data_IF_508540389595
#
_entry.id   IF_508540389595
#
_cell.length_a   1.000
_cell.length_b   1.000
_cell.length_c   1.000
_cell.angle_alpha   90.00
_cell.angle_beta   90.00
_cell.angle_gamma   90.00
#
_symmetry.space_group_name_H-M   'P 1'
#
loop_
_entity.id
_entity.type
_entity.pdbx_description
1 polymer ?
#
# COMPACT_ATOMS: atom_id res chain seq x y z
N UNK A 1 -10.38 -13.46 -17.71
CA UNK A 1 -11.46 -12.46 -18.25
C UNK A 1 -10.98 -11.35 -18.07
N UNK A 2 -10.87 -10.35 -19.54
CA UNK A 2 -10.07 -8.98 -18.99
C UNK A 2 -10.84 -7.55 -18.77
N UNK A 3 -10.18 -7.13 -17.97
CA UNK A 3 -11.58 -5.50 -17.41
C UNK A 3 -12.10 -5.20 -18.47
N UNK A 4 -11.72 -4.89 -19.22
CA UNK A 4 -12.55 -4.04 -20.76
C UNK A 4 -13.52 -5.22 -20.97
N UNK A 5 -13.41 -6.38 -21.25
CA UNK A 5 -14.83 -7.37 -21.56
C UNK A 5 -15.76 -6.86 -20.45
N UNK A 6 -15.33 -7.29 -18.94
CA UNK A 6 -16.57 -7.11 -18.23
C UNK A 6 -17.09 -6.26 -18.28
N UNK A 7 -16.40 -4.90 -18.07
CA UNK A 7 -16.93 -3.80 -18.06
C UNK A 7 -17.98 -3.69 -19.31
N UNK A 8 -17.89 -3.77 -20.28
CA UNK A 8 -18.46 -3.92 -21.79
C UNK A 8 -19.73 -4.63 -21.48
N UNK A 9 -19.99 -6.02 -20.84
CA UNK A 9 -20.78 -6.89 -20.58
C UNK A 9 -21.79 -6.13 -19.63
N UNK A 10 -21.39 -5.79 -18.68
CA UNK A 10 -22.46 -5.38 -17.91
C UNK A 10 -23.18 -3.91 -17.92
N UNK A 11 -22.27 -3.05 -19.11
CA UNK A 11 -23.00 -2.26 -19.51
C UNK A 11 -23.88 -2.92 -20.55
N UNK A 12 -24.30 -3.62 -21.56
CA UNK A 12 -24.81 -4.05 -22.21
C UNK A 12 -25.50 -4.69 -21.06
N UNK A 13 -25.61 -5.48 -20.34
CA UNK A 13 -26.68 -5.99 -19.69
C UNK A 13 -27.36 -5.31 -19.13
N UNK A 14 -27.01 -3.79 -18.82
CA UNK A 14 -28.04 -2.70 -18.27
C UNK A 14 -28.55 -1.74 -19.02
N UNK A 15 -28.38 -2.32 -20.43
CA UNK A 15 -28.98 -1.37 -21.72
C UNK A 15 -28.89 0.03 -21.85
N UNK A 16 -26.95 -0.05 -21.42
CA UNK A 16 -26.32 1.91 -21.48
C UNK A 16 -25.81 1.84 -22.96
N UNK A 17 -26.02 3.00 -23.43
CA UNK A 17 -24.84 2.73 -24.99
C UNK A 17 -23.95 3.55 -24.32
N UNK A 18 -22.78 3.82 -25.00
CA UNK A 18 -21.29 4.36 -24.83
C UNK A 18 -21.58 6.07 -24.43
N UNK A 19 -22.29 6.78 -25.18
CA UNK A 19 -22.38 8.32 -25.22
C UNK A 19 -23.35 8.06 -23.85
N UNK A 20 -24.55 7.62 -23.61
CA UNK A 20 -25.29 7.73 -22.54
C UNK A 20 -24.18 7.18 -21.31
N UNK A 21 -23.33 6.46 -21.17
CA UNK A 21 -22.58 6.42 -20.42
C UNK A 21 -21.71 7.01 -19.81
N UNK A 22 -21.11 7.87 -21.19
CA UNK A 22 -20.05 8.65 -20.98
C UNK A 22 -20.53 10.22 -20.32
N UNK A 23 -21.93 10.54 -20.53
CA UNK A 23 -22.74 11.99 -20.22
C UNK A 23 -21.92 12.96 -20.83
N UNK A 24 -21.21 13.72 -20.05
CA UNK A 24 -20.70 15.29 -20.88
C UNK A 24 -19.12 14.92 -21.23
N UNK A 25 -18.95 13.21 -21.14
CA UNK A 25 -17.42 13.17 -21.56
C UNK A 25 -15.95 13.88 -20.89
N UNK A 26 -16.69 14.70 -19.60
CA UNK A 26 -15.27 15.26 -18.58
C UNK A 26 -14.45 13.98 -18.49
N UNK A 27 -15.22 13.15 -17.35
CA UNK A 27 -14.67 12.31 -16.59
C UNK A 27 -14.24 10.94 -17.88
N UNK A 28 -14.63 10.55 -18.55
CA UNK A 28 -14.64 9.76 -19.57
C UNK A 28 -15.43 9.45 -20.86
N UNK A 29 -14.36 9.79 -22.21
CA UNK A 29 -14.98 10.25 -23.52
C UNK A 29 -15.34 8.66 -24.21
N UNK A 30 -16.36 8.96 -24.88
CA UNK A 30 -16.63 7.63 -25.51
C UNK A 30 -15.79 6.76 -26.86
N UNK A 31 -14.59 7.76 -27.01
CA UNK A 31 -13.49 7.11 -27.77
C UNK A 31 -12.69 6.51 -26.58
N UNK A 32 -12.36 6.73 -25.60
CA UNK A 32 -11.55 6.29 -24.00
C UNK A 32 -12.32 5.10 -24.05
N UNK A 33 -13.53 4.87 -23.61
CA UNK A 33 -14.29 3.65 -22.89
C UNK A 33 -14.39 2.96 -24.39
N UNK A 34 -14.55 3.23 -25.66
CA UNK A 34 -14.22 2.19 -26.40
C UNK A 34 -13.10 1.48 -26.86
N UNK A 35 -11.79 2.12 -26.48
CA UNK A 35 -10.22 1.64 -26.40
C UNK A 35 -10.12 0.74 -24.75
N UNK A 36 -11.33 1.36 -23.90
CA UNK A 36 -10.82 0.29 -22.84
C UNK A 36 -11.87 -0.66 -23.09
N UNK A 37 -13.22 -1.05 -23.83
CA UNK A 37 -13.62 -2.05 -23.33
C UNK A 37 -13.35 -3.15 -24.90
N UNK A 38 -12.66 -2.57 -25.61
CA UNK A 38 -11.93 -3.28 -26.83
C UNK A 38 -10.42 -4.10 -26.13
N UNK A 39 -9.78 -3.57 -24.83
CA UNK A 39 -8.54 -3.79 -24.64
C UNK A 39 -7.36 -3.02 -25.34
N UNK A 40 -7.66 -1.93 -25.97
CA UNK A 40 -6.48 -1.18 -26.21
C UNK A 40 -6.09 -0.30 -25.46
N UNK A 41 -6.75 -0.07 -24.58
CA UNK A 41 -6.10 1.18 -23.50
C UNK A 41 -6.51 0.30 -22.22
N UNK A 42 -5.26 0.88 -21.01
CA UNK A 42 -5.66 0.62 -19.83
C UNK A 42 -6.82 1.49 -18.79
N UNK A 43 -7.38 1.70 -18.23
CA UNK A 43 -8.31 2.67 -17.66
C UNK A 43 -7.32 3.25 -16.17
N UNK A 44 -7.39 4.43 -16.07
CA UNK A 44 -6.55 5.17 -14.84
C UNK A 44 -7.19 5.16 -13.70
N UNK A 45 -6.83 5.00 -12.66
CA UNK A 45 -7.59 4.73 -11.01
C UNK A 45 -8.93 5.66 -11.41
N UNK A 46 -8.74 7.07 -11.80
CA UNK A 46 -9.89 7.99 -11.43
C UNK A 46 -11.08 6.97 -12.27
N UNK A 47 -10.28 6.86 -13.61
CA UNK A 47 -11.33 6.83 -14.69
C UNK A 47 -12.13 5.51 -14.43
N UNK A 48 -11.36 4.23 -13.96
CA UNK A 48 -11.73 3.13 -12.92
C UNK A 48 -13.04 3.35 -11.65
N UNK A 49 -13.36 4.39 -11.53
CA UNK A 49 -14.06 4.72 -10.02
C UNK A 49 -15.14 5.31 -10.51
N UNK A 50 -14.72 5.98 -11.69
CA UNK A 50 -16.18 6.64 -12.34
C UNK A 50 -16.82 5.96 -13.29
N UNK A 51 -16.07 4.46 -14.04
CA UNK A 51 -16.54 3.23 -14.39
C UNK A 51 -17.40 2.75 -13.41
N UNK A 52 -16.73 2.69 -12.17
CA UNK A 52 -17.26 1.65 -11.30
C UNK A 52 -18.81 1.94 -10.47
N UNK A 53 -18.73 3.72 -10.71
CA UNK A 53 -19.55 4.45 -9.97
C UNK A 53 -20.61 4.51 -11.02
N UNK A 54 -20.73 4.52 -12.46
CA UNK A 54 -21.61 4.41 -13.56
C UNK A 54 -22.05 2.62 -13.41
N UNK A 55 -21.32 2.23 -13.81
CA UNK A 55 -22.18 0.67 -13.52
C UNK A 55 -22.64 0.43 -12.46
N UNK A 56 -22.71 1.04 -11.12
CA UNK A 56 -23.42 0.64 -9.54
C UNK A 56 -22.97 -0.50 -9.35
N UNK A 57 -21.28 -0.78 -9.29
CA UNK A 57 -20.71 -2.10 -8.65
C UNK A 57 -19.23 -1.66 -8.12
N UNK A 58 -19.06 -2.06 -6.96
CA UNK A 58 -17.35 -1.65 -6.24
C UNK A 58 -16.40 -1.80 -7.19
N UNK A 59 -15.49 -0.70 -7.10
CA UNK A 59 -14.25 -0.70 -8.08
C UNK A 59 -13.82 -1.99 -7.97
N UNK A 60 -13.44 -2.87 -6.88
CA UNK A 60 -12.94 -4.22 -6.93
C UNK A 60 -13.61 -5.27 -7.94
N UNK A 61 -14.67 -5.09 -8.28
CA UNK A 61 -15.43 -6.17 -8.52
C UNK A 61 -14.59 -6.04 -10.10
N UNK A 62 -14.51 -4.73 -10.75
CA UNK A 62 -14.26 -4.81 -12.03
C UNK A 62 -12.75 -5.15 -12.75
N UNK A 63 -11.78 -5.37 -11.47
CA UNK A 63 -10.67 -6.01 -11.56
C UNK A 63 -11.26 -7.44 -11.23
N UNK A 64 -10.60 -8.31 -12.48
CA UNK A 64 -10.46 -9.44 -12.08
C UNK A 64 -9.12 -10.07 -11.83
N UNK A 65 -7.75 -9.37 -11.82
CA UNK A 65 -6.51 -9.54 -11.18
C UNK A 65 -6.60 -8.78 -9.97
N UNK A 66 -7.46 -8.29 -8.99
CA UNK A 66 -7.66 -7.78 -8.15
C UNK A 66 -8.66 -9.05 -7.75
N UNK A 67 -8.16 -10.54 -7.24
CA UNK A 67 -8.89 -10.94 -5.94
C UNK A 67 -8.78 -10.35 -4.35
N UNK A 68 -10.31 -10.06 -4.25
CA UNK A 68 -10.61 -9.28 -2.79
C UNK A 68 -9.72 -10.22 -2.26
N UNK A 69 -8.48 -9.42 -1.30
CA UNK A 69 -7.48 -9.97 -0.15
C UNK A 69 -8.39 -10.85 0.72
N UNK A 70 -8.25 -12.38 1.12
CA UNK A 70 -9.01 -13.27 2.01
C UNK A 70 -9.46 -12.27 2.69
N UNK A 71 -10.38 -12.26 3.65
CA UNK A 71 -10.85 -11.75 4.74
C UNK A 71 -9.83 -11.93 5.83
N UNK A 72 -9.62 -13.39 6.62
CA UNK A 72 -8.79 -13.94 7.39
C UNK A 72 -7.43 -12.79 7.03
N UNK A 73 -6.63 -12.68 5.73
CA UNK A 73 -5.49 -12.25 5.34
C UNK A 73 -5.88 -10.40 6.08
N UNK A 74 -6.72 -9.83 5.51
CA UNK A 74 -7.15 -8.74 6.15
C UNK A 74 -7.22 -8.52 7.33
N UNK A 75 -7.92 -8.93 8.63
CA UNK A 75 -7.87 -9.28 9.54
C UNK A 75 -6.53 -9.67 10.45
N UNK A 76 -5.58 -10.20 9.63
CA UNK A 76 -4.23 -10.65 10.27
C UNK A 76 -3.50 -8.96 10.05
N UNK A 77 -3.66 -8.80 8.80
CA UNK A 77 -3.19 -7.73 8.52
C UNK A 77 -3.36 -6.19 9.15
N UNK A 78 -4.88 -6.17 9.67
CA UNK A 78 -5.37 -5.04 10.04
C UNK A 78 -4.92 -5.17 11.92
N UNK A 79 -4.89 -5.84 12.55
CA UNK A 79 -3.90 -6.54 14.00
C UNK A 79 -2.66 -5.99 13.92
N UNK A 80 -2.01 -6.37 12.96
CA UNK A 80 -0.15 -5.77 12.99
C UNK A 80 -0.18 -4.21 12.88
N UNK A 81 -1.28 -3.95 12.03
CA UNK A 81 -1.64 -2.51 11.59
C UNK A 81 -1.57 -1.43 12.99
N UNK A 82 -2.66 -2.25 13.58
CA UNK A 82 -3.24 -1.17 14.62
C UNK A 82 -2.54 -1.47 15.30
N UNK A 83 -1.93 -2.69 16.24
CA UNK A 83 -1.09 -2.44 17.83
C UNK A 83 0.04 -1.45 17.22
N UNK A 84 0.42 -0.68 17.97
CA UNK A 84 1.71 0.06 17.74
C UNK A 84 2.69 -0.73 18.99
N UNK A 85 4.13 -0.55 18.23
CA UNK A 85 5.11 -1.65 18.96
C UNK A 85 5.28 -0.50 20.14
N UNK A 86 4.96 -0.80 21.44
CA UNK A 86 5.52 0.19 22.46
C UNK A 86 6.49 -0.99 23.16
N UNK A 87 7.38 -1.43 22.55
CA UNK A 87 8.74 -2.12 22.72
C UNK A 87 8.76 -3.48 23.78
N UNK A 88 7.39 -4.11 24.14
CA UNK A 88 7.70 -5.28 24.97
C UNK A 88 7.20 -6.58 24.24
N UNK A 89 8.15 -7.36 24.44
CA UNK A 89 8.33 -8.50 23.71
C UNK A 89 7.56 -9.26 23.40
N UNK A 90 6.45 -9.36 24.18
CA UNK A 90 5.11 -10.37 23.87
C UNK A 90 4.13 -9.48 22.76
N UNK A 91 3.95 -7.86 22.43
CA UNK A 91 3.91 -7.22 21.32
C UNK A 91 4.65 -7.89 19.98
N UNK A 92 5.73 -8.16 20.41
CA UNK A 92 6.53 -8.77 18.92
C UNK A 92 6.28 -10.25 18.93
N UNK A 93 6.04 -11.21 19.42
CA UNK A 93 5.59 -12.28 19.19
C UNK A 93 4.07 -12.37 18.87
N UNK A 94 3.71 -11.47 19.18
CA UNK A 94 2.25 -11.25 18.74
C UNK A 94 1.95 -11.53 16.94
N UNK A 95 2.41 -10.33 17.00
CA UNK A 95 2.94 -9.69 15.19
C UNK A 95 4.10 -10.76 14.26
N UNK A 96 4.51 -11.59 14.71
CA UNK A 96 5.53 -12.87 14.19
C UNK A 96 4.44 -14.01 14.30
N UNK A 97 3.38 -14.26 15.03
CA UNK A 97 2.78 -15.28 15.11
C UNK A 97 1.32 -14.97 13.82
N UNK A 98 1.10 -13.55 13.52
CA UNK A 98 0.43 -13.06 12.39
C UNK A 98 1.16 -13.36 11.13
N UNK A 99 2.49 -13.02 10.95
CA UNK A 99 3.53 -12.93 9.97
C UNK A 99 3.68 -14.75 9.35
N UNK A 100 3.72 -15.51 10.49
CA UNK A 100 3.89 -16.58 9.97
C UNK A 100 2.63 -17.11 9.58
N UNK A 101 1.24 -16.94 10.20
CA UNK A 101 0.39 -17.42 9.48
C UNK A 101 -0.16 -16.92 8.48
N UNK A 102 0.48 -15.78 8.50
CA UNK A 102 0.52 -14.62 6.30
C UNK A 102 1.56 -15.68 5.81
N UNK A 103 2.60 -16.19 6.18
CA UNK A 103 3.70 -16.89 4.98
C UNK A 103 3.21 -18.60 5.03
N UNK A 104 2.57 -18.69 6.01
CA UNK A 104 1.98 -20.32 5.78
C UNK A 104 0.75 -20.30 4.62
N UNK A 105 -0.19 -19.51 4.59
CA UNK A 105 -1.73 -19.73 4.28
C UNK A 105 -1.68 -18.40 3.26
N UNK A 106 -1.21 -17.12 3.07
CA UNK A 106 -1.50 -16.37 1.77
C UNK A 106 -0.13 -15.75 1.12
N UNK A 107 0.73 -15.85 1.20
CA UNK A 107 2.16 -15.06 0.58
C UNK A 107 1.84 -15.47 -0.76
N UNK A 108 2.23 -16.77 -1.16
CA UNK A 108 2.34 -16.88 -1.98
C UNK A 108 1.33 -16.29 -3.18
N UNK A 109 0.07 -16.07 -3.00
CA UNK A 109 -1.43 -15.80 -3.62
C UNK A 109 -1.36 -14.03 -3.76
N UNK A 110 -0.42 -13.26 -2.52
CA UNK A 110 -0.31 -12.29 -2.49
C UNK A 110 -0.06 -11.49 -3.42
N UNK A 111 -0.69 -10.18 -4.11
CA UNK A 111 0.09 -9.33 -5.05
C UNK A 111 1.34 -8.58 -4.71
N UNK A 112 2.03 -8.18 -5.37
CA UNK A 112 3.45 -7.82 -5.71
C UNK A 112 3.64 -6.82 -4.31
N UNK A 113 2.41 -5.97 -3.98
CA UNK A 113 2.43 -3.91 -3.37
C UNK A 113 2.15 -4.88 -1.63
N UNK A 114 1.27 -6.09 -1.57
CA UNK A 114 1.16 -6.74 -0.86
C UNK A 114 2.37 -7.64 0.19
N UNK A 115 2.91 -8.52 -0.55
CA UNK A 115 4.67 -8.62 -0.47
C UNK A 115 5.35 -7.81 -0.14
N UNK A 116 5.47 -6.70 -1.28
CA UNK A 116 6.34 -5.19 -0.12
C UNK A 116 5.86 -5.09 0.85
N UNK A 117 4.81 -5.03 1.75
CA UNK A 117 3.80 -4.61 2.83
C UNK A 117 4.63 -5.76 3.89
N UNK A 118 4.27 -6.88 3.46
CA UNK A 118 4.90 -7.87 4.50
C UNK A 118 6.58 -8.30 4.85
N UNK A 119 7.48 -7.80 3.44
CA UNK A 119 8.48 -7.87 4.08
C UNK A 119 9.13 -7.09 5.10
N UNK A 120 8.40 -5.76 4.30
CA UNK A 120 9.22 -4.63 5.09
C UNK A 120 8.76 -4.19 6.81
N UNK A 121 7.43 -5.04 6.88
CA UNK A 121 6.97 -5.51 8.06
C UNK A 121 8.22 -6.69 9.09
N UNK A 122 7.85 -7.69 8.40
CA UNK A 122 9.12 -8.37 8.63
C UNK A 122 10.61 -8.54 9.27
N UNK A 123 10.95 -7.56 8.45
CA UNK A 123 12.70 -6.91 8.58
C UNK A 123 12.32 -5.79 9.40
N UNK A 124 11.19 -5.46 9.78
CA UNK A 124 11.29 -3.82 10.09
C UNK A 124 11.22 -5.02 12.08
N UNK A 125 10.71 -6.25 12.30
CA UNK A 125 10.66 -6.75 13.50
C UNK A 125 12.48 -7.40 13.42
N UNK A 126 12.49 -7.89 13.01
CA UNK A 126 14.13 -8.31 12.52
C UNK A 126 15.17 -7.30 12.89
N UNK A 127 15.07 -6.26 12.18
CA UNK A 127 16.02 -5.32 12.98
C UNK A 127 15.57 -4.76 14.23
N UNK A 128 14.40 -4.49 15.12
CA UNK A 128 14.32 -3.96 16.01
C UNK A 128 14.74 -4.96 17.56
N UNK A 129 14.26 -6.52 16.95
CA UNK A 129 14.48 -8.03 17.98
C UNK A 129 16.28 -8.14 17.71
N UNK A 130 16.87 -8.07 16.44
CA UNK A 130 18.37 -8.79 16.64
C UNK A 130 19.21 -7.48 16.81
N UNK A 131 18.53 -6.41 16.50
CA UNK A 131 19.76 -4.62 16.93
C UNK A 131 20.34 -4.86 15.38
N UNK A 132 20.32 -5.75 14.12
CA UNK A 132 21.16 -5.72 12.83
C UNK A 132 20.16 -5.06 12.05
N UNK A 133 21.01 -3.68 11.53
CA UNK A 133 20.37 -2.89 10.68
C UNK A 133 20.42 -3.52 9.03
N UNK A 134 21.27 -4.47 8.82
CA UNK A 134 21.53 -5.62 7.52
C UNK A 134 20.26 -5.89 7.27
N UNK A 135 19.62 -6.24 8.05
CA UNK A 135 18.12 -7.08 7.76
C UNK A 135 17.11 -6.11 6.94
N UNK A 136 17.51 -4.90 7.62
CA UNK A 136 16.66 -3.56 6.76
C UNK A 136 17.04 -3.13 5.39
N UNK A 137 18.40 -3.27 5.54
CA UNK A 137 19.05 -2.86 4.49
C UNK A 137 18.61 -3.63 3.02
N UNK A 138 18.59 -5.02 3.31
CA UNK A 138 18.53 -5.87 2.25
C UNK A 138 16.67 -5.81 1.44
N UNK A 139 15.79 -5.46 2.46
CA UNK A 139 14.45 -5.07 1.69
C UNK A 139 14.58 -3.72 1.18
N UNK A 140 15.27 -2.91 1.62
CA UNK A 140 15.56 -1.11 1.24
C UNK A 140 15.86 -0.98 0.15
N UNK A 141 16.86 -1.88 -0.52
CA UNK A 141 17.70 -1.89 -1.93
C UNK A 141 17.00 -2.02 -2.81
N UNK A 142 15.63 -2.71 -3.08
CA UNK A 142 14.86 -3.34 -3.66
C UNK A 142 13.34 -2.11 -3.80
N UNK A 143 13.40 -1.50 -3.01
CA UNK A 143 11.99 -0.87 -2.76
C UNK A 143 11.96 0.88 -2.66
N UNK A 144 13.22 0.96 -1.58
CA UNK A 144 13.23 2.33 -0.99
C UNK A 144 13.92 3.31 -2.30
N UNK A 145 14.48 2.76 -3.40
CA UNK A 145 14.58 4.01 -4.76
C UNK A 145 13.43 4.58 -5.29
N UNK A 146 12.77 3.48 -5.47
CA UNK A 146 11.22 4.18 -5.83
C UNK A 146 10.17 5.52 -5.13
N UNK A 147 10.34 5.13 -3.61
CA UNK A 147 9.91 5.78 -2.83
C UNK A 147 10.24 7.20 -2.41
N UNK A 148 11.98 6.91 -2.52
CA UNK A 148 12.97 8.14 -2.83
C UNK A 148 12.08 9.78 -2.91
N UNK A 149 11.61 10.06 -4.47
CA UNK A 149 11.36 10.83 -5.01
C UNK A 149 9.73 11.35 -5.09
N UNK A 150 9.11 10.14 -4.27
CA UNK A 150 7.65 10.27 -4.34
C UNK A 150 7.20 11.10 -3.35
N UNK A 151 6.46 12.14 -3.87
CA UNK A 151 5.23 13.37 -2.76
C UNK A 151 4.11 12.83 -2.25
N UNK A 152 3.80 11.70 -2.76
CA UNK A 152 2.62 10.78 -2.30
C UNK A 152 2.59 8.99 -1.92
N UNK A 153 2.44 9.25 -0.81
CA UNK A 153 2.77 7.63 -0.37
C UNK A 153 1.19 6.94 -0.02
N UNK A 154 1.70 5.59 -0.78
CA UNK A 154 0.84 4.91 -0.32
C UNK A 154 0.76 4.12 0.89
N UNK A 155 -0.23 3.38 1.23
CA UNK A 155 -0.19 2.66 2.70
C UNK A 155 1.00 1.86 3.04
N UNK A 156 0.87 0.98 1.35
CA UNK A 156 2.06 -0.19 1.90
C UNK A 156 3.18 0.43 1.99
N UNK A 157 3.38 1.38 1.26
CA UNK A 157 5.03 2.20 1.25
C UNK A 157 5.20 2.73 2.47
N UNK A 158 4.09 3.12 3.31
CA UNK A 158 4.41 3.67 4.96
C UNK A 158 5.34 2.54 5.41
N UNK A 159 5.32 1.31 5.67
CA UNK A 159 5.33 0.37 6.12
C UNK A 159 7.47 0.44 5.71
N UNK A 160 7.52 0.66 4.86
CA UNK A 160 8.96 0.32 3.88
C UNK A 160 9.17 1.74 4.81
N UNK A 161 8.73 2.81 4.46
CA UNK A 161 9.25 4.12 5.69
C UNK A 161 9.98 4.07 6.87
N UNK A 162 8.98 3.06 7.54
CA UNK A 162 9.33 2.40 9.00
C UNK A 162 10.50 1.79 9.25
N UNK A 163 10.51 0.71 7.58
CA UNK A 163 11.55 -0.33 8.16
C UNK A 163 12.99 0.80 7.53
N UNK A 164 12.94 1.89 6.84
CA UNK A 164 14.35 2.64 6.83
C UNK A 164 14.18 3.45 8.57
N UNK A 165 13.49 3.72 8.95
CA UNK A 165 13.43 4.45 10.17
C UNK A 165 13.99 4.17 11.28
N UNK A 166 13.36 2.05 11.23
CA UNK A 166 13.90 1.47 12.22
C UNK A 166 15.30 1.35 12.31
N UNK A 167 15.56 1.26 10.63
CA UNK A 167 16.88 0.67 10.47
C UNK A 167 17.76 1.95 10.80
N UNK A 168 17.80 3.25 10.67
CA UNK A 168 18.85 4.27 10.76
C UNK A 168 18.85 4.74 12.25
N UNK A 169 17.47 4.58 12.90
CA UNK A 169 17.93 4.61 14.23
C UNK A 169 18.35 3.22 15.11
N UNK A 170 18.49 2.47 14.54
CA UNK A 170 19.54 1.22 14.83
C UNK A 170 20.86 1.89 14.98
N UNK A 171 21.25 2.21 13.64
CA UNK A 171 22.53 2.70 13.18
C UNK A 171 23.13 3.54 14.18
N UNK A 172 22.28 4.72 14.04
CA UNK A 172 22.49 6.20 15.50
C UNK A 172 22.43 5.14 16.78
N UNK A 173 22.09 4.23 17.41
CA UNK A 173 21.82 3.85 18.74
C UNK A 173 23.55 3.00 18.35
N UNK A 174 23.56 1.96 17.48
CA UNK A 174 25.10 1.76 17.06
C UNK A 174 26.29 2.56 17.18
N UNK A 175 26.33 3.90 17.38
CA UNK A 175 27.30 4.86 17.40
C UNK A 175 27.51 5.62 15.32
N UNK A 176 26.87 4.65 14.40
CA UNK A 176 26.93 5.53 13.31
C UNK A 176 26.40 6.39 13.07
N UNK A 177 26.51 7.39 13.36
CA UNK A 177 26.22 8.54 13.27
C UNK A 177 26.16 9.47 12.28
N UNK A 178 25.22 9.46 10.79
CA UNK A 178 25.44 9.94 10.09
C UNK A 178 24.63 11.42 9.51
N UNK A 179 24.80 12.49 9.40
CA UNK A 179 24.19 13.67 9.68
C UNK A 179 23.21 13.31 8.49
N UNK A 180 23.75 13.07 7.47
CA UNK A 180 23.02 12.80 6.31
C UNK A 180 21.55 12.10 6.41
N UNK A 181 21.70 10.92 7.01
CA UNK A 181 20.62 9.82 7.25
C UNK A 181 19.28 10.45 8.26
N UNK A 182 20.03 11.66 9.19
CA UNK A 182 19.22 12.12 9.98
C UNK A 182 17.93 13.50 9.66
N UNK A 183 19.33 14.52 8.40
CA UNK A 183 18.22 14.66 7.17
C UNK A 183 17.23 14.45 6.63
N UNK A 184 17.49 13.46 6.15
CA UNK A 184 16.68 12.11 5.40
C UNK A 184 15.39 11.76 5.90
N UNK A 185 15.74 11.68 7.73
CA UNK A 185 14.11 11.55 8.28
C UNK A 185 13.68 12.64 8.53
N UNK A 186 13.79 13.31 8.60
CA UNK A 186 13.48 14.47 8.98
C UNK A 186 12.92 15.46 7.42
N UNK A 187 13.26 14.83 6.50
CA UNK A 187 12.77 15.16 5.35
C UNK A 187 11.17 15.15 4.64
N UNK A 188 11.34 13.10 5.37
CA UNK A 188 10.85 12.02 5.27
C UNK A 188 9.44 12.85 6.29
N UNK A 189 9.87 12.78 7.64
CA UNK A 189 8.67 13.53 8.81
C UNK A 189 7.82 14.89 8.17
N UNK A 190 8.61 15.70 7.18
CA UNK A 190 7.76 16.84 7.18
C UNK A 190 6.55 16.11 5.60
N UNK A 191 7.18 15.56 4.89
CA UNK A 191 6.25 15.20 3.70
C UNK A 191 4.95 14.37 4.12
N UNK A 192 5.61 13.56 5.10
CA UNK A 192 4.37 12.48 5.91
C UNK A 192 3.49 13.43 6.68
N UNK A 193 3.63 14.99 7.49
CA UNK A 193 2.87 15.49 7.96
C UNK A 193 2.03 16.49 6.80
N UNK A 194 2.68 16.42 5.84
CA UNK A 194 1.53 17.07 4.67
C UNK A 194 0.75 16.21 4.08
N UNK A 195 1.09 14.75 4.17
CA UNK A 195 -0.35 13.76 3.82
C UNK A 195 -1.40 13.32 4.80
N UNK A 196 -1.63 14.38 6.28
CA UNK A 196 -2.35 14.23 6.57
C UNK A 196 -3.60 14.86 6.49
N UNK A 197 -3.63 15.50 5.48
CA UNK A 197 -4.73 15.86 4.75
C UNK A 197 -5.53 15.09 3.11
N UNK A 198 -4.32 14.54 2.86
CA UNK A 198 -4.76 13.64 1.85
C UNK A 198 -5.28 12.32 1.94
N UNK A 199 -4.83 11.27 3.14
CA UNK A 199 -5.16 9.83 4.19
C UNK A 199 -6.58 10.12 4.03
N UNK A 200 -7.05 9.10 3.82
CA UNK A 200 -8.39 8.37 4.25
C UNK A 200 -8.95 8.43 5.57
N UNK A 201 -9.40 9.07 6.19
CA UNK A 201 -9.44 9.18 7.76
C UNK A 201 -9.25 7.45 8.66
N UNK A 202 -10.02 6.56 7.56
CA UNK A 202 -9.76 5.09 8.12
C UNK A 202 -8.24 4.21 8.58
N UNK A 203 -7.04 5.64 7.40
CA UNK A 203 -5.69 4.83 7.49
C UNK A 203 -5.15 5.84 8.30
N UNK A 204 -5.38 6.55 8.98
CA UNK A 204 -4.72 7.95 9.91
C UNK A 204 -3.85 7.30 10.77
N UNK A 205 -4.09 6.20 11.39
CA UNK A 205 -3.44 5.19 12.38
C UNK A 205 -1.97 4.95 11.98
N UNK A 206 -2.15 4.61 10.55
CA UNK A 206 -0.61 4.00 10.07
C UNK A 206 -0.23 5.18 9.88
N UNK A 207 -0.05 6.36 9.24
CA UNK A 207 0.57 7.64 9.46
C UNK A 207 1.32 7.90 10.58
N UNK A 208 -0.36 8.23 11.79
CA UNK A 208 0.52 8.23 12.88
C UNK A 208 1.53 7.37 13.24
N UNK A 209 1.37 5.78 13.19
CA UNK A 209 2.78 5.01 13.38
C UNK A 209 4.05 5.71 12.82
N UNK A 210 3.71 5.69 11.68
CA UNK A 210 4.62 6.06 11.05
C UNK A 210 5.61 7.20 11.32
N UNK A 211 4.44 8.20 11.22
CA UNK A 211 5.50 9.30 12.76
C UNK A 211 6.25 9.04 13.60
N UNK A 212 5.10 8.61 14.49
CA UNK A 212 5.39 8.26 15.59
C UNK A 212 7.27 7.13 15.34
N UNK A 213 6.90 6.61 14.24
CA UNK A 213 8.72 5.49 14.61
C UNK A 213 9.89 6.31 14.14
N UNK A 214 9.61 7.38 13.48
CA UNK A 214 10.63 8.48 12.70
C UNK A 214 10.94 9.24 14.11
N UNK A 215 10.37 9.05 15.30
CA UNK A 215 10.82 10.34 16.19
C UNK A 215 11.16 9.64 17.59
N UNK A 216 11.37 8.20 17.54
CA UNK A 216 11.41 7.16 18.66
C UNK A 216 13.35 7.13 18.94
#
# INVERSE_FOLDING_TARGET
MLIGQKIKEIRIEKGVSRPDFCGDEQELTVRQLSRIESGASQPSLPKLDYIARRLGVPVYSLMPDFSALPSAYLELKYQILREPIYGKEEEYDKKEACLEEIEDLFYEQLPNEEKVWFEATRATIDVIRSGRPEYGETVLDDYFKRIYDKELFLINELEVINLYFATVLTKIKQGQNQIEEINRIHSFLVRLTNHVELIAPEYLFALSNTLFSGLA
#
